data_IF_499421289604
#
_entry.id   IF_499421289604
#
_cell.length_a   1.000
_cell.length_b   1.000
_cell.length_c   1.000
_cell.angle_alpha   90.00
_cell.angle_beta   90.00
_cell.angle_gamma   90.00
#
_symmetry.space_group_name_H-M   'P 1'
#
loop_
_entity.id
_entity.type
_entity.pdbx_description
1 polymer ?
#
# COMPACT_ATOMS: atom_id res chain seq x y z
N UNK A 1 -38.22 5.03 -24.90
CA UNK A 1 -37.01 6.26 -25.56
C UNK A 1 -35.84 6.17 -25.16
N UNK A 2 -35.08 6.43 -26.03
CA UNK A 2 -33.35 6.30 -26.12
C UNK A 2 -32.97 7.85 -25.87
N UNK A 3 -31.85 7.60 -24.99
CA UNK A 3 -31.24 9.04 -24.58
C UNK A 3 -29.82 8.73 -25.40
N UNK A 4 -29.79 9.79 -26.07
CA UNK A 4 -28.86 10.08 -27.09
C UNK A 4 -27.96 10.87 -26.28
N UNK A 5 -26.56 9.96 -26.29
CA UNK A 5 -25.09 10.45 -25.54
C UNK A 5 -24.42 11.36 -26.29
N UNK A 6 -24.17 12.72 -26.02
CA UNK A 6 -23.44 14.18 -26.70
C UNK A 6 -22.05 13.82 -26.07
N UNK A 7 -20.73 13.37 -26.54
CA UNK A 7 -19.95 13.84 -26.23
C UNK A 7 -19.31 14.97 -26.23
N UNK A 8 -18.24 15.28 -26.18
CA UNK A 8 -17.33 17.12 -26.07
C UNK A 8 -16.67 16.78 -27.75
N UNK A 9 -16.91 16.07 -28.33
CA UNK A 9 -16.39 15.71 -29.73
C UNK A 9 -18.26 15.51 -30.99
N UNK A 10 -19.18 15.91 -30.34
CA UNK A 10 -20.25 15.97 -30.89
C UNK A 10 -20.73 17.20 -31.86
N UNK A 11 -20.85 17.07 -33.11
CA UNK A 11 -21.03 18.56 -33.65
C UNK A 11 -22.61 19.32 -33.44
N UNK A 12 -22.21 20.17 -32.33
CA UNK A 12 -23.32 20.80 -31.40
C UNK A 12 -23.39 21.22 -29.78
N UNK A 13 -21.84 20.95 -29.66
CA UNK A 13 -21.64 21.22 -28.27
C UNK A 13 -21.37 22.68 -27.88
N UNK A 14 -22.46 23.61 -27.54
CA UNK A 14 -22.32 24.63 -26.40
C UNK A 14 -20.92 25.35 -26.28
N UNK A 15 -20.30 26.37 -26.40
CA UNK A 15 -19.26 26.74 -25.39
C UNK A 15 -19.08 26.90 -24.23
N UNK A 16 -19.51 25.89 -22.97
CA UNK A 16 -19.26 25.99 -22.46
C UNK A 16 -17.87 25.50 -21.08
N UNK A 17 -16.78 26.31 -20.74
CA UNK A 17 -15.58 26.20 -19.82
C UNK A 17 -15.30 24.84 -19.77
N UNK A 18 -14.02 25.21 -19.83
CA UNK A 18 -12.84 24.01 -19.92
C UNK A 18 -13.31 23.33 -18.23
N UNK A 19 -13.92 22.27 -18.31
CA UNK A 19 -13.88 21.29 -16.86
C UNK A 19 -12.60 21.47 -16.33
N UNK A 20 -11.93 21.46 -15.26
CA UNK A 20 -10.74 20.62 -15.07
C UNK A 20 -10.38 19.22 -15.33
N UNK A 21 -9.70 18.89 -15.95
CA UNK A 21 -8.92 18.19 -16.62
C UNK A 21 -8.89 17.12 -15.40
N UNK A 22 -9.77 15.55 -15.63
CA UNK A 22 -9.87 14.84 -14.47
C UNK A 22 -8.94 13.96 -14.98
N UNK A 23 -8.03 14.37 -13.73
CA UNK A 23 -6.35 13.25 -13.62
C UNK A 23 -7.22 11.80 -13.82
N UNK A 24 -7.01 11.04 -14.84
CA UNK A 24 -7.31 9.49 -15.43
C UNK A 24 -7.06 8.93 -13.82
N UNK A 25 -8.22 7.88 -14.00
CA UNK A 25 -7.91 6.79 -12.43
C UNK A 25 -6.63 6.14 -12.84
N UNK A 26 -6.08 5.65 -13.44
CA UNK A 26 -4.49 5.57 -13.51
C UNK A 26 -3.29 6.07 -13.16
N UNK A 27 -3.20 7.72 -13.15
CA UNK A 27 -2.43 8.00 -12.50
C UNK A 27 -1.73 7.60 -11.52
N UNK A 28 -0.56 7.20 -11.29
CA UNK A 28 0.10 6.75 -10.31
C UNK A 28 -0.08 5.10 -9.89
N UNK A 29 -1.04 4.75 -10.72
CA UNK A 29 -0.82 3.18 -10.23
C UNK A 29 0.19 1.97 -10.60
N UNK A 30 0.73 1.44 -9.85
CA UNK A 30 2.30 0.56 -10.10
C UNK A 30 1.67 -0.47 -10.13
N UNK A 31 1.71 -1.48 -10.51
CA UNK A 31 2.07 -3.20 -10.81
C UNK A 31 2.16 -3.38 -9.56
N UNK A 32 1.73 -3.77 -8.66
CA UNK A 32 2.49 -4.96 -7.62
C UNK A 32 3.05 -5.83 -8.25
N UNK A 33 4.07 -6.35 -7.82
CA UNK A 33 5.46 -6.86 -7.37
C UNK A 33 4.93 -8.30 -6.85
N UNK A 34 3.97 -8.69 -5.65
CA UNK A 34 3.26 -9.37 -5.96
C UNK A 34 2.08 -10.31 -6.96
N UNK A 35 2.24 -10.62 -7.73
CA UNK A 35 1.26 -10.67 -8.42
C UNK A 35 1.99 -11.77 -9.36
N UNK A 36 1.74 -12.35 -10.65
CA UNK A 36 2.25 -14.22 -11.04
C UNK A 36 3.55 -14.48 -10.89
N UNK A 37 4.76 -13.85 -10.56
CA UNK A 37 5.74 -14.71 -10.28
C UNK A 37 5.13 -15.35 -8.89
N UNK A 38 4.26 -14.77 -7.89
CA UNK A 38 4.46 -15.31 -6.52
C UNK A 38 3.75 -16.98 -6.77
N UNK A 39 2.82 -16.18 -7.52
CA UNK A 39 1.37 -17.14 -7.83
C UNK A 39 1.74 -18.50 -8.24
N UNK A 40 3.09 -18.25 -9.15
CA UNK A 40 3.25 -19.79 -9.23
C UNK A 40 4.65 -20.74 -8.28
N UNK A 41 4.42 -19.78 -7.25
CA UNK A 41 4.94 -20.82 -6.00
C UNK A 41 3.71 -21.67 -4.91
N UNK A 42 3.27 -20.58 -5.30
CA UNK A 42 1.51 -21.82 -4.95
C UNK A 42 1.38 -22.96 -5.97
N UNK A 43 0.97 -22.89 -7.03
CA UNK A 43 0.91 -23.74 -8.31
C UNK A 43 2.40 -25.10 -7.62
N UNK A 44 3.59 -24.65 -7.87
CA UNK A 44 4.72 -25.26 -8.11
C UNK A 44 4.79 -27.11 -7.01
N UNK A 45 4.21 -26.78 -6.05
CA UNK A 45 3.92 -27.97 -4.95
C UNK A 45 2.68 -28.88 -5.45
N UNK A 46 1.96 -27.90 -5.62
CA UNK A 46 0.58 -28.98 -5.87
C UNK A 46 0.76 -30.87 -6.35
N UNK A 47 1.75 -31.11 -6.96
CA UNK A 47 2.07 -32.60 -7.81
C UNK A 47 2.30 -33.10 -6.06
N UNK A 48 3.01 -32.65 -5.11
CA UNK A 48 3.25 -33.34 -3.92
C UNK A 48 2.14 -33.96 -3.22
N UNK A 49 0.90 -33.03 -3.28
CA UNK A 49 -0.05 -33.73 -3.05
C UNK A 49 -0.78 -35.06 -3.62
N UNK A 50 -0.57 -34.78 -4.85
CA UNK A 50 -0.83 -36.20 -5.87
C UNK A 50 -0.04 -37.46 -5.27
N UNK A 51 1.23 -36.77 -4.99
CA UNK A 51 2.02 -37.92 -4.70
C UNK A 51 2.10 -38.27 -3.11
N UNK A 52 1.59 -37.57 -2.18
CA UNK A 52 1.30 -38.02 -0.91
C UNK A 52 0.37 -39.24 -0.61
N UNK A 53 -0.44 -39.35 -2.09
CA UNK A 53 -1.46 -40.50 -1.71
C UNK A 53 -0.82 -41.48 -2.23
N UNK A 54 -0.12 -41.92 -3.37
CA UNK A 54 0.70 -42.82 -3.65
C UNK A 54 1.75 -43.47 -3.22
N UNK A 55 2.68 -42.68 -2.31
CA UNK A 55 3.68 -42.67 -1.70
C UNK A 55 3.84 -43.61 -0.55
N UNK A 56 2.77 -44.13 -0.03
CA UNK A 56 2.72 -45.07 1.42
C UNK A 56 2.41 -44.16 2.59
N UNK A 57 2.88 -44.73 3.84
CA UNK A 57 2.53 -43.65 4.89
C UNK A 57 3.77 -42.90 5.42
N UNK A 58 4.42 -43.48 5.32
CA UNK A 58 5.68 -42.47 5.28
C UNK A 58 6.15 -41.51 4.58
N UNK A 59 5.84 -41.93 3.17
CA UNK A 59 5.79 -40.54 2.02
C UNK A 59 4.76 -39.95 1.96
N UNK A 60 3.58 -40.60 2.54
CA UNK A 60 2.43 -39.08 2.92
C UNK A 60 2.53 -37.98 3.85
N UNK A 61 3.45 -38.99 4.94
CA UNK A 61 3.21 -37.55 5.58
C UNK A 61 4.88 -36.46 5.12
N UNK A 62 6.14 -37.00 4.43
CA UNK A 62 6.74 -36.63 4.13
C UNK A 62 6.43 -35.64 3.12
N UNK A 63 5.48 -35.65 2.01
CA UNK A 63 5.00 -34.85 0.97
C UNK A 63 4.14 -33.98 1.65
N UNK A 64 3.65 -34.53 2.50
CA UNK A 64 2.34 -33.35 2.82
C UNK A 64 3.21 -31.98 3.82
N UNK A 65 3.95 -32.72 4.30
CA UNK A 65 5.40 -31.74 5.18
C UNK A 65 6.35 -30.80 4.32
N UNK A 66 6.28 -31.20 3.19
CA UNK A 66 7.17 -30.49 1.92
C UNK A 66 6.41 -30.24 1.67
N UNK A 67 5.13 -29.96 1.36
CA UNK A 67 4.34 -28.85 0.76
C UNK A 67 3.81 -28.04 1.47
N UNK A 68 3.47 -28.23 2.60
CA UNK A 68 2.61 -27.85 3.62
C UNK A 68 4.39 -26.29 3.87
N UNK A 69 5.46 -26.77 3.71
CA UNK A 69 6.75 -25.85 4.09
C UNK A 69 6.34 -25.32 2.81
N UNK A 70 6.52 -25.78 1.87
CA UNK A 70 7.06 -24.90 0.45
C UNK A 70 5.55 -23.62 0.36
N UNK A 71 4.15 -24.29 0.77
CA UNK A 71 3.11 -23.38 0.87
C UNK A 71 3.10 -22.35 1.77
N UNK A 72 3.62 -22.48 2.78
CA UNK A 72 4.06 -21.50 4.18
C UNK A 72 5.18 -20.69 3.21
N UNK A 73 6.36 -21.16 3.04
CA UNK A 73 7.46 -20.33 2.44
C UNK A 73 6.50 -19.71 1.25
N UNK A 74 5.94 -19.95 0.39
CA UNK A 74 5.16 -18.88 -1.34
C UNK A 74 4.18 -17.72 -0.27
N UNK A 75 3.71 -18.04 0.65
CA UNK A 75 2.80 -17.08 1.79
C UNK A 75 3.74 -15.76 2.49
N UNK A 76 5.18 -16.14 3.13
CA UNK A 76 5.77 -15.78 3.74
C UNK A 76 6.45 -14.33 2.53
N UNK A 77 6.99 -15.58 1.45
CA UNK A 77 7.43 -14.35 0.60
C UNK A 77 6.79 -13.39 -0.29
N UNK A 78 4.95 -13.47 -0.83
CA UNK A 78 4.15 -12.89 -0.79
C UNK A 78 4.06 -11.64 -0.01
N UNK A 79 4.14 -12.22 1.47
CA UNK A 79 3.65 -11.13 2.30
C UNK A 79 4.87 -9.97 2.67
N UNK A 80 6.28 -10.78 2.19
CA UNK A 80 7.35 -9.93 2.27
C UNK A 80 7.55 -8.76 1.21
N UNK A 81 7.01 -9.42 -0.39
CA UNK A 81 6.85 -8.35 -1.56
C UNK A 81 5.58 -7.41 -1.25
N UNK A 82 4.90 -7.67 -0.41
CA UNK A 82 3.78 -6.40 -0.42
C UNK A 82 4.53 -5.60 0.72
N UNK A 83 5.27 -5.81 1.88
CA UNK A 83 5.82 -5.20 2.48
C UNK A 83 6.85 -4.27 2.67
N UNK A 84 7.98 -4.98 1.51
CA UNK A 84 8.81 -3.91 0.55
C UNK A 84 8.09 -3.41 -0.70
N UNK A 85 7.27 -3.24 -1.13
CA UNK A 85 6.43 -2.38 -2.00
C UNK A 85 5.65 -1.10 -0.82
N UNK A 86 5.39 -1.85 0.38
CA UNK A 86 4.28 -0.56 1.44
C UNK A 86 5.85 0.13 1.43
N UNK A 87 6.98 -0.37 1.86
CA UNK A 87 8.45 0.55 2.30
C UNK A 87 8.74 1.27 1.40
N UNK A 88 8.53 0.77 0.04
CA UNK A 88 9.76 1.90 -1.18
C UNK A 88 8.88 2.64 -1.68
N UNK A 89 7.29 2.40 -1.75
CA UNK A 89 6.41 3.52 -1.67
C UNK A 89 6.70 5.04 -0.85
N UNK A 90 7.22 4.54 0.16
CA UNK A 90 6.93 5.88 1.56
C UNK A 90 8.20 6.58 0.96
N UNK A 91 8.71 7.82 1.29
CA UNK A 91 9.89 8.63 1.65
C UNK A 91 10.93 7.92 3.26
N UNK A 92 9.58 7.78 4.19
CA UNK A 92 9.97 7.73 5.62
C UNK A 92 9.38 6.49 5.77
N UNK A 93 10.22 5.30 6.09
CA UNK A 93 9.68 3.98 6.67
C UNK A 93 10.30 3.17 7.30
N UNK A 94 10.34 2.29 8.15
CA UNK A 94 10.67 1.14 9.26
C UNK A 94 11.15 0.07 8.95
N UNK A 95 12.00 -0.85 8.48
CA UNK A 95 12.35 -2.01 7.84
C UNK A 95 11.16 -2.68 8.78
N UNK A 96 10.78 -3.74 7.77
CA UNK A 96 9.88 -4.97 8.71
C UNK A 96 10.58 -5.42 9.59
N UNK A 97 9.69 -5.83 10.30
CA UNK A 97 9.92 -6.27 11.96
C UNK A 97 10.47 -7.99 11.71
N UNK A 98 10.29 -8.51 10.53
CA UNK A 98 10.71 -9.91 10.17
C UNK A 98 10.87 -10.27 8.72
N UNK A 99 12.02 -10.53 8.53
CA UNK A 99 13.05 -10.66 6.58
C UNK A 99 12.13 -11.12 6.32
N UNK A 100 11.02 -11.68 5.52
CA UNK A 100 9.82 -12.52 5.01
C UNK A 100 10.43 -13.42 4.25
N UNK A 101 11.23 -12.65 3.69
CA UNK A 101 11.38 -13.10 1.94
C UNK A 101 12.88 -14.28 2.20
N UNK A 102 13.94 -13.26 3.16
CA UNK A 102 14.75 -14.46 3.59
C UNK A 102 14.15 -15.58 4.23
N UNK A 103 13.36 -15.85 5.08
CA UNK A 103 12.67 -16.50 5.91
C UNK A 103 12.30 -17.65 4.87
N UNK A 104 11.40 -16.88 3.70
CA UNK A 104 10.68 -17.60 2.25
C UNK A 104 11.85 -18.65 1.89
N UNK A 105 13.02 -18.00 1.59
CA UNK A 105 13.73 -18.20 0.64
C UNK A 105 14.69 -19.90 1.89
N UNK A 106 14.71 -19.90 2.96
CA UNK A 106 15.36 -20.81 4.00
C UNK A 106 13.96 -22.28 3.92
N UNK A 107 12.78 -21.51 4.08
CA UNK A 107 12.00 -22.89 3.96
C UNK A 107 11.74 -23.37 2.37
N UNK A 108 12.21 -22.60 1.40
CA UNK A 108 12.28 -23.25 0.24
C UNK A 108 13.10 -24.26 -0.16
N UNK A 109 14.38 -24.09 0.59
CA UNK A 109 15.43 -25.00 0.31
C UNK A 109 14.77 -25.89 1.10
N UNK A 110 14.31 -25.70 2.43
CA UNK A 110 13.49 -27.06 3.48
C UNK A 110 12.47 -27.70 2.84
N UNK A 111 11.48 -27.18 2.08
CA UNK A 111 10.42 -27.80 1.43
C UNK A 111 10.75 -28.99 0.78
N UNK A 112 12.04 -28.40 -0.18
CA UNK A 112 12.39 -28.92 -1.37
C UNK A 112 13.34 -30.10 -1.01
N UNK A 113 14.38 -29.83 0.36
CA UNK A 113 14.93 -31.23 0.43
C UNK A 113 13.94 -32.24 1.34
N UNK A 114 13.08 -31.97 2.12
CA UNK A 114 11.90 -32.74 2.43
C UNK A 114 11.26 -33.58 1.45
N UNK A 115 10.89 -32.64 0.54
CA UNK A 115 10.46 -33.67 -1.23
C UNK A 115 11.43 -34.58 -1.86
N UNK A 116 12.56 -33.85 -1.89
CA UNK A 116 13.58 -35.08 -2.18
C UNK A 116 14.19 -36.26 -1.26
N UNK A 117 13.72 -36.09 0.04
CA UNK A 117 14.02 -37.15 0.88
C UNK A 117 13.25 -38.44 0.81
N UNK A 118 11.82 -37.95 0.40
CA UNK A 118 10.58 -38.45 0.59
C UNK A 118 10.41 -39.21 -1.20
N UNK A 119 11.20 -38.95 -1.92
CA UNK A 119 11.55 -39.51 -3.47
C UNK A 119 12.56 -40.37 -3.43
N UNK A 120 13.87 -40.17 -2.70
CA UNK A 120 14.66 -41.23 -3.08
C UNK A 120 15.24 -41.50 -1.73
N UNK A 121 15.18 -40.99 -0.50
CA UNK A 121 15.31 -41.69 0.97
C UNK A 121 16.97 -41.67 1.02
N UNK A 122 17.85 -40.93 0.10
CA UNK A 122 19.25 -40.98 0.37
C UNK A 122 19.22 -39.22 1.02
N UNK A 123 20.36 -38.82 0.84
CA UNK A 123 20.54 -37.90 2.18
C UNK A 123 21.20 -36.50 1.16
N UNK A 124 22.24 -36.89 0.03
CA UNK A 124 22.92 -35.94 -0.95
C UNK A 124 21.98 -35.47 -1.45
N UNK A 125 21.47 -35.95 -2.37
CA UNK A 125 20.23 -35.17 -3.68
C UNK A 125 19.53 -34.00 -2.48
N UNK A 126 18.60 -34.68 -1.48
CA UNK A 126 17.96 -33.78 -0.90
C UNK A 126 18.70 -32.25 0.18
N UNK A 127 20.41 -32.69 0.36
CA UNK A 127 21.07 -31.73 0.68
C UNK A 127 20.91 -30.40 -0.46
N UNK A 128 21.35 -31.11 -1.38
CA UNK A 128 21.77 -30.13 -3.06
C UNK A 128 20.19 -29.71 -3.04
N UNK A 129 18.85 -30.26 -3.39
CA UNK A 129 17.84 -29.24 -3.54
C UNK A 129 17.89 -28.49 -2.62
N UNK A 130 17.72 -28.71 -1.56
CA UNK A 130 17.52 -27.68 -0.40
C UNK A 130 18.72 -25.92 -0.18
N UNK A 131 19.72 -26.71 -0.72
CA UNK A 131 20.88 -25.39 -0.86
C UNK A 131 20.22 -24.51 -2.09
N UNK A 132 20.61 -25.49 -3.47
CA UNK A 132 20.09 -25.13 -4.85
C UNK A 132 18.77 -24.38 -4.47
N UNK A 133 17.87 -24.42 -3.35
CA UNK A 133 16.43 -24.02 -3.59
C UNK A 133 16.64 -22.39 -3.06
N UNK A 134 17.25 -23.00 -1.89
CA UNK A 134 17.50 -21.31 -0.95
C UNK A 134 18.27 -20.91 -1.89
N UNK A 135 19.00 -20.87 -2.66
CA UNK A 135 19.85 -19.98 -3.62
C UNK A 135 18.93 -19.40 -4.67
N UNK A 136 18.51 -20.02 -4.89
CA UNK A 136 17.64 -19.45 -6.71
C UNK A 136 16.75 -18.98 -6.25
N UNK A 137 15.54 -18.99 -4.75
CA UNK A 137 14.59 -18.43 -4.19
C UNK A 137 15.40 -16.59 -4.05
N UNK A 138 16.31 -17.39 -2.90
CA UNK A 138 16.99 -15.85 -2.59
C UNK A 138 17.72 -14.76 -3.68
N UNK A 139 17.77 -15.69 -5.18
CA UNK A 139 18.11 -14.47 -5.56
C UNK A 139 16.95 -14.30 -6.95
N UNK A 140 15.56 -15.12 -6.88
CA UNK A 140 14.64 -14.34 -7.86
C UNK A 140 13.78 -13.48 -6.91
N UNK A 141 13.91 -13.69 -5.49
CA UNK A 141 13.18 -12.59 -4.65
C UNK A 141 13.71 -11.27 -3.85
N UNK A 142 15.45 -11.70 -3.60
CA UNK A 142 16.16 -10.56 -2.81
C UNK A 142 15.70 -10.89 -1.59
N UNK A 143 16.99 -10.04 -0.59
CA UNK A 143 16.35 -9.69 0.33
C UNK A 143 15.16 -8.68 0.96
N UNK A 144 14.53 -9.14 2.26
CA UNK A 144 14.07 -7.67 2.70
C UNK A 144 14.43 -6.44 3.13
N UNK A 145 14.11 -5.22 2.87
CA UNK A 145 14.63 -3.81 3.24
C UNK A 145 15.34 -3.99 4.93
N UNK A 146 16.19 -3.88 5.10
CA UNK A 146 16.93 -3.95 6.41
C UNK A 146 17.48 -3.15 6.88
N UNK A 147 17.31 -1.98 6.97
CA UNK A 147 17.42 -0.51 7.03
C UNK A 147 15.82 0.44 7.30
N UNK A 148 16.16 1.37 8.48
CA UNK A 148 14.68 2.26 8.02
C UNK A 148 15.00 3.09 6.71
N UNK A 149 14.19 3.79 6.10
CA UNK A 149 14.23 4.75 5.30
C UNK A 149 14.15 6.38 5.44
N UNK A 150 14.99 6.76 5.50
CA UNK A 150 14.61 8.68 5.47
C UNK A 150 15.22 9.13 6.92
N UNK A 151 15.91 8.35 7.80
CA UNK A 151 16.34 8.52 9.17
C UNK A 151 17.34 9.50 9.01
N UNK A 152 17.84 9.92 8.43
CA UNK A 152 18.93 10.73 8.42
C UNK A 152 18.85 12.55 8.79
N UNK A 153 19.10 13.13 9.74
CA UNK A 153 19.18 14.57 10.25
C UNK A 153 17.77 14.96 11.03
N UNK A 154 16.28 13.94 10.73
CA UNK A 154 15.44 14.23 11.68
C UNK A 154 14.91 13.55 13.11
N UNK A 155 15.15 14.03 14.24
CA UNK A 155 14.36 13.29 15.03
C UNK A 155 13.44 11.95 15.18
N UNK A 156 14.23 10.77 15.35
CA UNK A 156 13.98 9.37 14.65
C UNK A 156 12.49 9.42 15.78
N UNK A 157 11.92 10.17 16.88
CA UNK A 157 10.91 9.75 17.17
C UNK A 157 10.01 10.57 16.99
N UNK A 158 9.84 11.71 16.00
CA UNK A 158 8.97 12.47 15.60
C UNK A 158 8.74 11.71 13.89
N UNK A 159 9.62 11.33 13.88
CA UNK A 159 9.87 10.29 12.37
C UNK A 159 8.77 9.10 12.80
N UNK A 160 9.49 8.24 13.61
CA UNK A 160 7.91 7.11 14.35
C UNK A 160 6.61 7.09 14.17
N UNK A 161 6.19 8.89 14.88
CA UNK A 161 5.18 8.91 15.13
C UNK A 161 4.54 9.35 14.17
N UNK A 162 4.97 10.03 13.26
CA UNK A 162 4.16 9.66 11.61
C UNK A 162 3.67 8.47 10.55
N UNK A 163 5.14 7.95 10.91
CA UNK A 163 4.71 6.56 10.65
C UNK A 163 3.80 6.01 11.07
N UNK A 164 3.49 5.64 12.28
CA UNK A 164 2.72 5.09 12.84
C UNK A 164 1.40 5.98 12.86
N UNK A 165 1.18 7.27 12.94
CA UNK A 165 -0.17 7.48 12.30
C UNK A 165 -0.93 7.74 10.96
N UNK A 166 -0.09 7.46 10.19
CA UNK A 166 -0.15 7.17 8.70
C UNK A 166 -0.65 5.69 8.40
N UNK A 167 -0.03 4.78 9.19
CA UNK A 167 0.10 3.41 9.26
C UNK A 167 -1.89 3.50 9.92
N UNK A 168 -1.87 3.97 10.94
CA UNK A 168 -3.30 3.58 11.77
C UNK A 168 -4.33 4.43 10.49
N UNK A 169 -4.11 5.39 9.92
CA UNK A 169 -4.80 6.16 9.01
C UNK A 169 -4.88 5.35 7.56
N UNK A 170 -4.03 4.51 7.33
CA UNK A 170 -4.30 3.51 6.48
C UNK A 170 -5.40 1.88 6.30
N UNK A 171 -4.98 2.10 7.17
CA UNK A 171 -6.28 0.89 7.81
C UNK A 171 -7.47 1.53 7.71
N UNK A 172 -7.79 2.04 8.49
CA UNK A 172 -9.16 3.08 8.32
C UNK A 172 -9.76 3.59 7.19
N UNK A 173 -8.62 3.62 6.08
CA UNK A 173 -9.08 3.87 4.60
C UNK A 173 -9.39 2.19 3.74
N UNK A 174 -8.21 1.08 4.33
CA UNK A 174 -8.69 -0.33 3.95
C UNK A 174 -10.13 -0.71 4.82
N UNK A 175 -10.61 -0.53 5.70
CA UNK A 175 -11.73 -1.09 6.40
C UNK A 175 -13.02 -0.14 5.45
N UNK A 176 -12.95 0.96 5.38
CA UNK A 176 -13.94 1.51 4.73
C UNK A 176 -13.82 0.93 3.25
N UNK A 177 -12.74 0.76 2.17
CA UNK A 177 -12.98 -0.21 1.11
C UNK A 177 -14.01 -1.27 1.21
N UNK A 178 -13.30 -2.49 2.42
CA UNK A 178 -14.10 -3.70 2.60
C UNK A 178 -15.57 -3.34 2.88
N UNK A 179 -15.63 -2.36 3.66
CA UNK A 179 -17.36 -1.95 3.84
C UNK A 179 -17.97 -1.97 2.69
N UNK A 180 -17.43 -0.71 1.77
CA UNK A 180 -18.21 -0.53 0.71
C UNK A 180 -18.38 -1.47 -0.48
N UNK A 181 -17.29 -2.19 -0.51
CA UNK A 181 -17.74 -3.83 -1.02
C UNK A 181 -18.47 -4.51 -1.32
N UNK A 182 -19.50 -4.77 0.34
CA UNK A 182 -20.35 -5.15 0.63
C UNK A 182 -21.87 -4.57 0.29
N UNK A 183 -21.81 -2.95 -0.03
CA UNK A 183 -22.33 -2.61 -0.42
C UNK A 183 -23.11 -2.30 -1.82
N UNK A 184 -22.32 -2.84 -2.66
CA UNK A 184 -21.76 -3.30 -4.25
C UNK A 184 -22.36 -2.13 -5.07
N UNK A 185 -22.41 -1.10 -4.64
CA UNK A 185 -22.28 0.21 -5.62
C UNK A 185 -21.32 0.80 -5.82
N UNK A 186 -21.47 0.34 -7.29
CA UNK A 186 -19.90 0.48 -8.04
C UNK A 186 -19.41 2.49 -8.30
N UNK A 187 -20.86 3.08 -7.84
CA UNK A 187 -20.53 4.44 -8.09
C UNK A 187 -20.01 5.39 -6.98
N UNK A 188 -20.39 4.94 -5.54
CA UNK A 188 -20.14 5.19 -4.18
C UNK A 188 -19.08 4.21 -4.13
N UNK A 189 -18.58 3.31 -4.64
CA UNK A 189 -16.65 3.18 -4.56
C UNK A 189 -15.99 3.74 -4.72
N UNK A 190 -16.26 4.15 -6.69
CA UNK A 190 -15.79 5.17 -7.11
C UNK A 190 -15.32 7.07 -6.14
N UNK A 191 -16.26 6.90 -5.56
CA UNK A 191 -16.91 8.16 -4.84
C UNK A 191 -15.79 7.75 -4.00
N UNK A 192 -15.72 6.72 -2.73
CA UNK A 192 -14.72 6.30 -2.27
C UNK A 192 -12.86 6.46 -2.08
N UNK A 193 -13.13 5.77 -3.73
CA UNK A 193 -11.72 5.73 -3.79
C UNK A 193 -10.97 7.11 -4.04
N UNK A 194 -11.95 8.08 -5.05
CA UNK A 194 -11.16 9.60 -5.14
C UNK A 194 -10.99 10.31 -3.65
N UNK A 195 -12.31 10.04 -2.82
CA UNK A 195 -11.66 10.32 -1.61
C UNK A 195 -10.26 10.07 -0.76
N UNK A 196 -10.55 8.30 -0.94
CA UNK A 196 -9.24 7.87 -0.92
C UNK A 196 -7.62 8.63 -1.13
N UNK A 197 -8.04 8.47 -2.36
CA UNK A 197 -6.38 9.54 -3.05
C UNK A 197 -6.55 10.52 -2.53
N UNK A 198 -7.32 11.89 -2.38
CA UNK A 198 -7.38 12.89 -1.70
C UNK A 198 -6.48 12.80 -0.03
N UNK A 199 -7.20 11.70 0.55
CA UNK A 199 -6.59 11.28 2.04
C UNK A 199 -5.05 11.01 2.09
N UNK A 200 -4.58 10.15 0.68
CA UNK A 200 -2.91 9.91 0.41
C UNK A 200 -1.82 10.78 -0.04
N UNK A 201 -2.87 12.07 -0.58
CA UNK A 201 -2.46 13.35 -1.16
C UNK A 201 -1.60 14.12 -0.03
N UNK A 202 -2.60 13.99 1.46
CA UNK A 202 -2.80 14.55 2.63
C UNK A 202 -1.21 13.78 3.27
N UNK A 203 -1.49 12.37 3.60
CA UNK A 203 -0.35 11.61 4.10
C UNK A 203 0.79 12.01 3.57
N UNK A 204 0.98 11.84 2.40
CA UNK A 204 2.35 12.54 1.91
C UNK A 204 2.96 13.32 2.06
N UNK A 205 2.40 14.30 2.37
CA UNK A 205 2.77 15.79 2.34
C UNK A 205 2.79 15.86 4.14
N UNK A 206 2.31 14.81 4.85
CA UNK A 206 3.03 15.14 6.30
C UNK A 206 4.04 14.09 6.11
N UNK A 207 4.04 13.21 5.97
CA UNK A 207 5.46 12.38 5.29
C UNK A 207 6.53 12.59 4.86
N UNK A 208 6.75 14.16 4.06
CA UNK A 208 7.54 14.87 3.48
C UNK A 208 8.20 15.88 4.56
N UNK A 209 6.71 16.39 5.75
CA UNK A 209 7.67 17.32 6.55
C UNK A 209 6.81 16.74 8.16
N UNK A 210 8.12 15.94 8.55
CA UNK A 210 7.19 15.64 9.79
C UNK A 210 6.66 16.54 11.08
N UNK A 211 6.86 17.76 11.03
CA UNK A 211 6.57 18.80 12.20
C UNK A 211 5.22 19.15 11.85
N UNK A 212 4.54 18.59 9.97
CA UNK A 212 3.05 19.04 10.01
C UNK A 212 2.05 18.02 10.69
N UNK A 213 2.39 16.96 11.43
CA UNK A 213 1.57 16.14 11.67
C UNK A 213 1.16 16.25 12.50
N UNK A 214 1.27 17.66 13.89
CA UNK A 214 0.65 18.59 14.68
C UNK A 214 -0.79 19.31 14.09
N UNK A 215 -0.40 19.52 12.94
CA UNK A 215 -1.30 20.04 12.26
C UNK A 215 -2.54 19.26 11.77
N UNK A 216 -1.76 18.45 11.08
CA UNK A 216 -2.69 17.15 10.37
C UNK A 216 -3.17 15.62 11.64
N UNK A 217 -3.23 15.77 12.42
CA UNK A 217 -3.10 14.78 13.40
C UNK A 217 -4.80 14.33 13.46
N UNK A 218 -5.44 15.89 13.49
CA UNK A 218 -7.24 15.68 13.64
C UNK A 218 -7.68 14.80 12.61
N UNK A 219 -7.26 15.12 11.26
CA UNK A 219 -7.55 14.11 9.49
C UNK A 219 -7.31 12.95 9.86
N UNK A 220 -5.82 12.61 10.58
CA UNK A 220 -5.32 11.06 10.42
C UNK A 220 -6.20 9.91 11.19
N UNK A 221 -6.51 10.50 12.16
CA UNK A 221 -7.36 10.15 13.44
C UNK A 221 -8.66 10.18 13.70
N UNK A 222 -9.17 11.30 13.82
CA UNK A 222 -10.65 11.19 14.15
C UNK A 222 -11.60 11.59 13.19
N UNK A 223 -11.05 11.93 12.26
CA UNK A 223 -12.03 12.20 10.53
C UNK A 223 -11.81 10.99 10.05
N UNK A 224 -10.59 10.24 10.06
CA UNK A 224 -10.74 8.94 9.07
C UNK A 224 -11.66 7.73 10.19
N UNK A 225 -11.46 7.96 11.30
CA UNK A 225 -12.26 7.06 12.20
C UNK A 225 -13.69 7.31 12.17
N UNK A 226 -13.95 8.58 12.50
CA UNK A 226 -15.50 9.08 12.10
C UNK A 226 -15.89 8.44 10.13
N UNK A 227 -15.02 8.41 9.61
CA UNK A 227 -15.51 8.62 7.99
C UNK A 227 -15.68 6.93 8.24
N UNK A 228 -14.65 6.23 8.24
CA UNK A 228 -15.00 5.05 9.10
C UNK A 228 -15.91 4.43 9.09
N UNK A 229 -16.20 4.91 10.45
CA UNK A 229 -17.65 4.30 10.86
C UNK A 229 -19.23 5.02 10.13
N UNK A 230 -19.03 6.06 10.03
CA UNK A 230 -19.95 6.11 8.76
C UNK A 230 -20.15 5.23 7.91
N UNK A 231 -19.33 4.89 7.23
CA UNK A 231 -18.83 4.06 6.06
C UNK A 231 -19.44 2.73 6.01
N UNK A 232 -19.18 2.15 7.45
CA UNK A 232 -19.64 0.71 8.19
C UNK A 232 -21.61 0.89 8.18
N UNK A 233 -21.72 2.54 8.90
CA UNK A 233 -23.29 2.33 9.36
C UNK A 233 -24.20 2.61 7.97
N UNK A 234 -23.30 3.29 7.32
CA UNK A 234 -23.58 3.52 5.88
C UNK A 234 -24.42 2.64 5.15
N UNK A 235 -23.02 0.79 4.80
CA UNK A 235 -23.29 -0.34 4.13
C UNK A 235 -24.65 -1.28 5.14
N UNK A 236 -24.72 -0.65 6.72
CA UNK A 236 -25.54 -1.63 7.19
C UNK A 236 -26.76 -1.21 6.90
N UNK A 237 -27.17 -0.17 6.69
CA UNK A 237 -28.59 0.77 5.92
C UNK A 237 -28.69 0.02 5.06
N UNK A 238 -27.79 0.49 3.88
CA UNK A 238 -27.86 0.36 2.80
C UNK A 238 -28.36 -1.43 2.14
N UNK A 239 -27.60 -2.25 2.55
CA UNK A 239 -27.63 -3.44 2.92
C UNK A 239 -29.56 -4.26 3.12
N UNK A 240 -30.02 -3.20 4.01
CA UNK A 240 -31.24 -3.53 4.79
C UNK A 240 -32.11 -3.08 3.57
N UNK A 241 -32.31 -1.82 3.65
CA UNK A 241 -33.55 -1.33 2.88
C UNK A 241 -32.66 -0.71 1.68
N UNK A 242 -32.07 -0.27 1.20
CA UNK A 242 -31.41 0.27 0.31
C UNK A 242 -31.83 1.87 0.22
N UNK A 243 -31.78 2.48 1.06
CA UNK A 243 -32.65 4.11 1.48
C UNK A 243 -31.48 4.81 0.75
N UNK A 244 -32.33 5.40 -0.66
CA UNK A 244 -31.79 6.53 -1.37
C UNK A 244 -31.64 7.60 -0.33
N UNK A 245 -31.80 7.85 0.44
CA UNK A 245 -31.49 9.19 1.59
C UNK A 245 -30.13 8.50 2.12
N UNK A 246 -30.10 7.58 2.78
CA UNK A 246 -28.46 7.10 3.77
C UNK A 246 -27.93 7.27 1.90
N UNK A 247 -27.68 7.21 0.89
CA UNK A 247 -27.27 7.26 0.30
C UNK A 247 -26.59 8.45 -0.21
N UNK A 248 -27.58 9.50 -0.75
CA UNK A 248 -27.34 10.87 -0.77
C UNK A 248 -26.54 11.50 0.19
N UNK A 249 -26.77 11.02 1.40
CA UNK A 249 -26.26 12.06 2.88
C UNK A 249 -24.51 11.24 3.06
N UNK A 250 -24.13 9.95 2.74
CA UNK A 250 -22.92 9.63 2.49
C UNK A 250 -22.29 10.03 1.57
N UNK A 251 -22.90 10.31 0.22
CA UNK A 251 -22.14 10.63 -0.77
C UNK A 251 -21.81 12.58 -0.36
N UNK A 252 -22.62 13.14 -0.34
CA UNK A 252 -22.62 14.41 0.43
C UNK A 252 -21.37 14.66 1.75
N UNK A 253 -20.98 13.59 2.63
CA UNK A 253 -20.21 13.19 3.52
C UNK A 253 -18.86 13.15 3.18
N UNK A 254 -18.96 12.51 1.61
CA UNK A 254 -17.93 12.10 1.27
C UNK A 254 -17.20 13.37 0.28
N UNK A 255 -17.83 13.88 0.17
CA UNK A 255 -17.66 15.28 -0.57
C UNK A 255 -17.10 16.08 0.61
N UNK A 256 -17.39 16.59 1.09
CA UNK A 256 -17.00 17.20 2.44
C UNK A 256 -16.07 16.63 2.91
N UNK A 257 -15.61 15.87 3.14
CA UNK A 257 -14.51 14.94 3.60
C UNK A 257 -13.41 15.33 2.53
N UNK A 258 -13.70 15.24 1.17
CA UNK A 258 -12.79 15.31 0.03
C UNK A 258 -12.25 16.72 0.08
N UNK A 259 -13.00 17.37 0.13
CA UNK A 259 -12.95 19.11 0.19
C UNK A 259 -11.72 19.69 1.41
N UNK A 260 -12.22 19.29 2.40
CA UNK A 260 -11.42 19.43 3.94
C UNK A 260 -10.37 18.59 3.88
N UNK A 261 -9.78 17.45 3.07
CA UNK A 261 -8.32 17.35 3.15
C UNK A 261 -7.74 17.83 1.88
N UNK A 262 -8.45 18.03 0.85
CA UNK A 262 -7.24 18.96 0.00
C UNK A 262 -7.04 20.02 0.27
N UNK A 263 -8.18 21.09 1.45
CA UNK A 263 -7.92 22.15 1.44
C UNK A 263 -6.94 22.27 2.81
N UNK A 264 -7.00 21.25 3.62
CA UNK A 264 -5.83 20.78 4.92
C UNK A 264 -4.41 20.52 3.79
N UNK A 265 -4.39 20.04 2.87
CA UNK A 265 -3.44 19.51 2.14
C UNK A 265 -2.69 20.86 1.53
N UNK A 266 -3.31 21.61 0.65
CA UNK A 266 -3.14 23.19 0.38
C UNK A 266 -2.32 23.78 1.18
N UNK A 267 -3.36 23.65 2.28
CA UNK A 267 -2.80 24.59 3.67
C UNK A 267 -1.01 24.55 4.16
N UNK A 268 -0.89 23.14 4.19
CA UNK A 268 0.16 22.77 4.84
C UNK A 268 1.05 22.86 3.56
N UNK A 269 1.14 22.85 1.89
CA UNK A 269 2.14 22.98 1.56
C UNK A 269 2.54 24.78 1.05
N UNK A 270 1.48 25.74 1.43
CA UNK A 270 1.48 27.01 1.56
C UNK A 270 2.37 27.70 2.54
N UNK A 271 2.31 27.01 3.89
CA UNK A 271 2.90 27.10 5.02
C UNK A 271 4.64 26.95 4.91
N UNK A 272 4.51 25.72 4.56
CA UNK A 272 6.00 25.14 3.71
C UNK A 272 7.34 26.68 2.64
N UNK A 273 6.26 26.87 1.52
CA UNK A 273 6.82 28.21 1.07
C UNK A 273 6.72 29.10 1.87
N UNK A 274 5.92 29.49 2.91
CA UNK A 274 5.93 31.26 2.98
C UNK A 274 7.47 30.85 4.30
N UNK A 275 7.79 29.21 4.70
CA UNK A 275 9.24 29.25 5.52
C UNK A 275 10.06 29.05 4.88
N UNK A 276 9.90 28.81 3.49
CA UNK A 276 11.42 29.20 2.82
C UNK A 276 11.22 30.37 2.02
N UNK A 277 10.50 31.28 1.86
CA UNK A 277 10.58 32.90 1.73
C UNK A 277 11.32 33.29 2.82
N UNK A 278 10.79 33.44 4.10
CA UNK A 278 11.55 33.84 5.17
C UNK A 278 13.03 33.43 5.08
N UNK A 279 13.09 32.18 5.42
CA UNK A 279 14.61 31.32 5.83
C UNK A 279 15.60 32.61 4.37
N UNK A 280 15.03 32.59 3.18
CA UNK A 280 15.63 32.92 1.78
C UNK A 280 16.21 34.57 2.31
N UNK A 281 15.17 35.25 2.95
CA UNK A 281 15.29 36.68 3.16
C UNK A 281 16.27 36.77 4.23
N UNK A 282 16.09 36.04 5.21
CA UNK A 282 16.92 36.23 6.36
C UNK A 282 18.44 35.43 5.83
N UNK A 283 18.76 35.05 4.60
CA UNK A 283 19.89 34.48 4.39
C UNK A 283 20.57 35.59 3.84
N UNK A 284 19.63 36.04 3.01
CA UNK A 284 20.02 37.48 2.08
C UNK A 284 20.73 38.36 3.26
N UNK A 285 19.66 38.94 4.21
CA UNK A 285 20.18 39.62 5.20
C UNK A 285 21.33 39.34 5.79
N UNK A 286 21.78 38.20 6.12
CA UNK A 286 23.12 37.85 6.71
C UNK A 286 24.02 38.03 6.04
N UNK A 287 24.11 37.34 4.59
CA UNK A 287 25.09 37.69 3.31
C UNK A 287 25.25 39.30 2.97
N UNK A 288 24.20 39.85 3.09
CA UNK A 288 24.59 41.47 3.43
C UNK A 288 25.52 41.84 3.81
N UNK A 289 24.67 41.59 5.66
CA UNK A 289 25.91 41.97 6.12
C UNK A 289 27.16 41.72 6.29
N UNK A 290 27.36 40.56 6.20
CA UNK A 290 28.69 39.79 5.53
C UNK A 290 29.61 40.05 4.51
N UNK A 291 28.50 41.24 3.74
CA UNK A 291 29.65 41.55 2.63
C UNK A 291 29.93 40.79 1.87
N UNK A 292 29.18 39.48 1.46
CA UNK A 292 29.52 38.53 0.62
C UNK A 292 28.89 38.84 -0.87
N UNK A 293 29.13 39.73 -1.66
CA UNK A 293 28.72 39.73 -2.77
C UNK A 293 28.90 39.05 -3.93
N UNK A 294 28.06 38.16 -4.62
CA UNK A 294 29.23 37.43 -5.86
C UNK A 294 29.40 38.50 -6.73
N UNK A 295 30.86 38.36 -7.37
CA UNK A 295 31.54 39.32 -8.06
C UNK A 295 31.12 38.66 -9.23
N UNK A 296 30.11 39.41 -10.46
CA UNK A 296 29.88 39.24 -11.63
C UNK A 296 31.03 38.72 -12.22
#
# INVERSE_FOLDING_TARGET
MAQRFGGKFSPGGDGKTPAPTQKGAFQGARRTRAGGRVNLLFLAPLPLAIAAFTSGPTGLVLNLAALGTLLLAAWLTREGLIAQEAFEARKVARRPAFPRKIAGSLLTGLGLGIAGYAASGDLFAPAAYAVVGTVLHFLAFGPDPLRDKGAEGIDTFQTDRVARAIDEAEKHLAAMTDAMLRAGDRQLMARLERFQTTARDLFRTVENDPRDLTAARKYLSVYLLGARDATVKFTEIWTRNRDPQARADYEALLTDLEQNFAARTQKLLLDDRSDLTVEIEVLRERLDREGVHLKE
#
